data_IF_449336584614
#
_entry.id   IF_449336584614
#
_cell.length_a   1.000
_cell.length_b   1.000
_cell.length_c   1.000
_cell.angle_alpha   90.00
_cell.angle_beta   90.00
_cell.angle_gamma   90.00
#
_symmetry.space_group_name_H-M   'P 1'
#
loop_
_entity.id
_entity.type
_entity.pdbx_description
1 polymer ?
#
# COMPACT_ATOMS: atom_id res chain seq x y z
N UNK A 1 2.23 -14.85 15.38
CA UNK A 1 2.09 -13.41 16.11
C UNK A 1 3.39 -12.85 16.21
N UNK A 2 4.58 -13.52 16.55
CA UNK A 2 5.76 -13.09 16.37
C UNK A 2 6.59 -12.82 15.12
N UNK A 3 6.48 -13.59 14.30
CA UNK A 3 6.78 -13.76 12.83
C UNK A 3 6.68 -12.66 11.96
N UNK A 4 5.26 -12.00 11.94
CA UNK A 4 4.71 -10.79 11.24
C UNK A 4 6.04 -9.83 11.75
N UNK A 5 6.15 -9.25 13.41
CA UNK A 5 6.74 -8.31 13.61
C UNK A 5 8.06 -8.44 13.24
N UNK A 6 8.83 -9.57 12.95
CA UNK A 6 10.41 -9.81 12.86
C UNK A 6 9.98 -9.74 11.31
N UNK A 7 9.24 -9.74 10.17
CA UNK A 7 9.19 -9.68 9.21
C UNK A 7 9.01 -7.82 8.52
N UNK A 8 8.14 -7.00 9.18
CA UNK A 8 8.40 -5.83 9.40
C UNK A 8 9.66 -4.90 9.58
N UNK A 9 10.12 -5.59 11.08
CA UNK A 9 11.73 -5.43 11.16
C UNK A 9 12.59 -5.75 10.09
N UNK A 10 12.56 -6.48 9.16
CA UNK A 10 13.46 -7.11 8.44
C UNK A 10 13.35 -5.58 7.41
N UNK A 11 12.05 -5.75 7.23
CA UNK A 11 11.75 -4.49 5.95
C UNK A 11 12.47 -3.17 6.57
N UNK A 12 12.35 -2.50 7.52
CA UNK A 12 13.03 -1.37 8.24
C UNK A 12 13.98 -1.15 8.18
N UNK A 13 14.60 -2.77 8.53
CA UNK A 13 16.36 -2.48 8.19
C UNK A 13 16.69 -2.24 7.54
N UNK A 14 15.99 -2.78 5.95
CA UNK A 14 16.58 -2.19 4.76
C UNK A 14 16.29 -0.96 3.91
N UNK A 15 15.59 -0.02 4.99
CA UNK A 15 15.00 1.20 4.69
C UNK A 15 16.56 2.33 5.09
N UNK A 16 17.06 2.74 4.23
CA UNK A 16 18.61 3.39 4.10
C UNK A 16 18.50 4.52 5.42
N UNK A 17 16.88 4.97 5.48
CA UNK A 17 17.11 6.30 6.23
C UNK A 17 15.78 6.14 7.06
N UNK A 18 16.03 6.69 8.43
CA UNK A 18 14.71 7.17 9.04
C UNK A 18 13.56 7.83 8.24
N UNK A 19 13.54 8.49 7.36
CA UNK A 19 12.38 8.92 6.55
C UNK A 19 12.06 8.11 5.76
N UNK A 20 12.66 6.93 5.53
CA UNK A 20 11.70 5.89 5.14
C UNK A 20 10.87 4.85 5.57
N UNK A 21 11.61 4.50 6.93
CA UNK A 21 11.10 3.67 8.07
C UNK A 21 9.35 4.62 8.44
N UNK A 22 9.91 6.00 8.43
CA UNK A 22 8.62 6.46 9.08
C UNK A 22 7.37 6.37 7.87
N UNK A 23 8.30 6.64 6.59
CA UNK A 23 7.06 6.46 5.47
C UNK A 23 6.43 4.95 5.56
N UNK A 24 6.97 4.18 5.72
CA UNK A 24 6.57 2.59 5.85
C UNK A 24 5.83 2.54 7.00
N UNK A 25 5.62 2.90 7.52
CA UNK A 25 4.98 2.38 9.21
C UNK A 25 4.10 3.20 8.99
N UNK A 26 4.17 4.58 8.51
CA UNK A 26 2.49 5.52 8.11
C UNK A 26 1.44 5.20 7.20
N UNK A 27 2.16 4.25 6.34
CA UNK A 27 1.57 3.69 5.31
C UNK A 27 0.45 2.34 6.06
N UNK A 28 1.81 1.27 6.64
CA UNK A 28 1.18 0.40 7.05
C UNK A 28 -0.23 0.87 8.31
N UNK A 29 0.18 1.67 9.51
CA UNK A 29 -0.74 2.32 9.91
C UNK A 29 -2.17 2.37 9.55
N UNK A 30 -2.04 3.17 8.26
CA UNK A 30 -2.75 3.98 7.80
C UNK A 30 -4.14 2.82 6.90
N UNK A 31 -3.54 1.86 5.97
CA UNK A 31 -3.77 0.51 5.96
C UNK A 31 -4.47 -0.56 6.98
N UNK A 32 -3.84 -0.53 7.87
CA UNK A 32 -4.59 -1.04 9.20
C UNK A 32 -5.88 -0.50 9.35
N UNK A 33 -5.89 0.83 9.88
CA UNK A 33 -6.62 1.85 10.20
C UNK A 33 -7.87 1.97 8.90
N UNK A 34 -7.42 1.57 7.73
CA UNK A 34 -9.00 1.40 6.56
C UNK A 34 -9.36 0.02 6.33
N UNK A 35 -8.93 -1.20 7.51
CA UNK A 35 -9.46 -2.25 7.25
C UNK A 35 -8.51 -3.38 6.84
N UNK A 36 -7.40 -3.23 6.24
CA UNK A 36 -6.18 -4.14 5.40
C UNK A 36 -5.90 -4.62 6.77
N UNK A 37 -5.74 -6.16 5.96
CA UNK A 37 -4.52 -6.99 6.59
C UNK A 37 -2.99 -6.31 6.03
N UNK A 38 -1.71 -6.32 6.85
CA UNK A 38 -0.57 -5.73 6.29
C UNK A 38 -0.09 -7.36 6.51
N UNK A 39 1.19 -7.22 6.14
CA UNK A 39 1.54 -8.91 5.89
C UNK A 39 3.43 -8.83 5.17
N UNK A 40 4.08 -9.32 5.52
CA UNK A 40 5.32 -9.86 4.68
C UNK A 40 4.74 -10.57 3.33
N UNK A 41 5.82 -10.72 2.46
CA UNK A 41 5.40 -11.72 1.45
C UNK A 41 6.51 -12.82 1.64
N UNK A 42 6.12 -13.99 0.91
CA UNK A 42 7.17 -14.84 0.82
C UNK A 42 9.10 -14.48 0.34
N UNK A 43 8.83 -13.40 -0.07
CA UNK A 43 9.90 -12.47 -1.15
C UNK A 43 10.80 -11.32 0.32
N UNK A 44 11.40 -11.50 0.50
CA UNK A 44 12.06 -10.55 1.53
C UNK A 44 11.35 -8.87 0.66
N UNK A 45 11.81 -8.44 1.52
CA UNK A 45 11.65 -6.66 1.56
C UNK A 45 9.98 -6.53 0.71
N UNK A 46 9.07 -6.92 0.17
CA UNK A 46 7.93 -6.61 0.36
C UNK A 46 6.63 -6.56 1.44
N UNK A 47 5.73 -5.84 0.97
CA UNK A 47 4.69 -6.02 2.44
C UNK A 47 3.80 -6.10 1.46
N UNK A 48 2.56 -7.18 1.67
CA UNK A 48 1.60 -7.22 1.20
C UNK A 48 0.35 -6.48 2.15
N UNK A 49 -0.73 -5.98 1.39
CA UNK A 49 -1.68 -5.35 1.84
C UNK A 49 -3.06 -5.93 1.45
N UNK A 50 -3.90 -6.31 1.83
CA UNK A 50 -4.69 -7.15 1.39
C UNK A 50 -6.38 -6.83 2.09
N UNK A 51 -7.00 -6.88 1.46
CA UNK A 51 -8.45 -6.58 1.92
C UNK A 51 -9.22 -7.85 2.74
N UNK A 52 -10.82 -7.60 3.34
CA UNK A 52 -10.99 -8.64 4.02
C UNK A 52 -11.34 -9.59 3.40
N UNK A 53 -11.74 -9.73 2.08
CA UNK A 53 -11.61 -11.17 1.17
C UNK A 53 -10.44 -11.72 0.97
N UNK A 54 -9.15 -11.28 1.05
CA UNK A 54 -7.65 -11.78 1.35
C UNK A 54 -7.18 -11.58 -0.25
N UNK A 55 -8.22 -10.47 -1.02
CA UNK A 55 -7.29 -10.27 -2.05
C UNK A 55 -6.49 -9.02 -1.90
N UNK A 56 -5.48 -8.71 -3.06
CA UNK A 56 -4.30 -8.42 -2.35
C UNK A 56 -4.15 -6.59 -3.47
N UNK A 57 -5.07 -5.87 -3.40
CA UNK A 57 -5.12 -4.65 -4.28
C UNK A 57 -3.59 -3.74 -3.94
N UNK A 58 -2.97 -3.77 -3.10
CA UNK A 58 -1.87 -3.33 -2.58
C UNK A 58 -0.33 -3.95 -2.48
N UNK A 59 0.39 -3.28 -2.73
CA UNK A 59 1.88 -3.98 -2.48
C UNK A 59 2.69 -2.88 -2.35
N UNK A 60 3.54 -2.92 -1.31
CA UNK A 60 4.63 -1.94 -1.02
C UNK A 60 5.87 -3.00 -1.09
N UNK A 61 6.88 -1.91 -2.10
CA UNK A 61 8.34 -3.21 -2.33
C UNK A 61 9.28 -1.75 -1.65
N UNK A 62 10.17 -2.23 -0.39
CA UNK A 62 11.28 -1.55 0.16
C UNK A 62 12.20 -1.64 -0.98
N UNK A 63 13.03 -0.45 -1.14
CA UNK A 63 14.31 -0.21 -1.73
C UNK A 63 15.48 0.54 -0.57
N UNK A 64 16.56 0.72 -0.70
CA UNK A 64 17.54 0.93 0.28
C UNK A 64 17.28 2.56 0.22
N UNK A 65 16.94 3.39 -0.90
CA UNK A 65 16.90 4.79 -1.32
C UNK A 65 15.59 5.29 -1.29
N UNK A 66 14.17 4.61 -1.68
CA UNK A 66 12.90 4.33 -1.49
C UNK A 66 12.00 3.70 -1.56
N UNK A 67 10.73 4.08 -1.15
CA UNK A 67 9.88 2.80 -1.52
C UNK A 67 8.52 2.92 -2.51
N UNK A 68 8.53 1.61 -2.85
CA UNK A 68 7.46 1.47 -4.33
C UNK A 68 6.20 1.36 -3.49
N UNK A 69 5.18 2.18 -3.65
CA UNK A 69 3.85 2.21 -3.63
C UNK A 69 3.24 1.45 -4.78
N UNK A 70 3.00 0.13 -4.87
CA UNK A 70 1.93 -0.06 -6.06
C UNK A 70 0.59 -0.75 -5.81
N UNK A 71 -0.34 -0.04 -6.82
CA UNK A 71 -1.61 -0.20 -6.78
C UNK A 71 -1.99 -1.46 -8.09
N UNK A 72 -2.17 -2.75 -7.62
CA UNK A 72 -2.61 -3.94 -8.55
C UNK A 72 -4.24 -3.88 -9.07
N UNK A 73 -4.63 -5.07 -10.27
CA UNK A 73 -5.46 -5.84 -10.43
C UNK A 73 -6.85 -5.27 -9.38
N UNK A 74 -6.71 -5.98 -7.95
CA UNK A 74 -7.85 -5.75 -7.20
C UNK A 74 -7.99 -4.72 -7.11
N UNK A 75 -7.28 -3.80 -7.09
CA UNK A 75 -7.58 -1.93 -6.43
C UNK A 75 -8.55 -1.69 -7.87
N UNK A 76 -8.09 -2.06 -9.23
CA UNK A 76 -8.71 -1.56 -10.46
C UNK A 76 -9.59 -2.08 -10.66
N UNK A 77 -10.25 -2.93 -9.82
CA UNK A 77 -11.65 -3.93 -10.14
C UNK A 77 -12.96 -3.29 -9.07
N UNK A 78 -12.31 -2.40 -8.14
CA UNK A 78 -13.17 -2.10 -7.36
C UNK A 78 -13.44 -0.65 -7.27
N UNK A 79 -11.86 -0.10 -7.78
CA UNK A 79 -12.69 1.73 -8.24
C UNK A 79 -11.45 1.51 -9.78
N UNK A 80 -12.14 1.46 -10.55
CA UNK A 80 -11.79 1.66 -12.13
C UNK A 80 -11.10 2.91 -12.20
N UNK A 81 -11.56 3.74 -11.77
CA UNK A 81 -10.56 5.66 -12.07
C UNK A 81 -8.86 5.20 -11.44
N UNK A 82 -8.98 4.42 -10.28
CA UNK A 82 -7.99 4.66 -9.64
C UNK A 82 -6.53 5.28 -10.67
N UNK A 83 -6.35 3.83 -11.42
CA UNK A 83 -5.09 4.15 -12.30
C UNK A 83 -4.79 5.39 -13.45
N UNK A 84 -5.95 5.87 -13.62
CA UNK A 84 -6.25 7.58 -14.11
C UNK A 84 -5.99 8.46 -12.69
N UNK A 85 -6.65 8.31 -11.55
CA UNK A 85 -6.22 9.24 -10.94
C UNK A 85 -4.57 9.41 -9.87
N UNK A 86 -4.40 8.06 -9.94
CA UNK A 86 -2.69 7.56 -9.38
C UNK A 86 -1.67 8.83 -10.61
N UNK A 87 -2.09 8.45 -12.22
CA UNK A 87 -0.93 9.13 -12.96
C UNK A 87 -1.36 10.48 -12.65
N UNK A 88 -2.69 11.40 -12.60
CA UNK A 88 -2.23 12.25 -12.56
C UNK A 88 -2.06 13.58 -11.47
N UNK A 89 -2.22 12.34 -10.24
CA UNK A 89 -1.82 13.24 -8.71
C UNK A 89 -0.36 12.49 -8.67
N UNK A 90 0.26 11.80 -9.29
CA UNK A 90 1.78 11.12 -9.24
C UNK A 90 2.43 11.47 -9.77
N UNK A 91 2.37 12.18 -11.31
CA UNK A 91 2.47 11.83 -12.02
C UNK A 91 4.47 11.78 -12.66
N UNK A 92 4.94 13.20 -11.72
CA UNK A 92 6.75 13.02 -11.53
C UNK A 92 6.75 11.73 -10.43
N UNK A 93 6.31 11.10 -9.81
CA UNK A 93 6.51 10.16 -8.72
C UNK A 93 5.83 8.71 -9.40
N UNK A 94 5.81 8.67 -10.45
CA UNK A 94 5.48 6.91 -11.36
C UNK A 94 7.08 6.91 -11.71
N UNK A 95 6.81 5.39 -11.38
CA UNK A 95 7.69 4.47 -11.23
C UNK A 95 7.59 3.72 -13.08
N UNK A 96 8.68 3.97 -14.34
CA UNK A 96 8.20 3.09 -15.19
C UNK A 96 8.78 1.55 -15.33
N UNK A 97 8.32 0.69 -14.72
CA UNK A 97 9.25 -0.17 -14.68
C UNK A 97 8.39 -1.48 -15.31
N UNK A 98 8.98 -2.09 -16.18
CA UNK A 98 7.88 -3.56 -17.86
C UNK A 98 7.61 -4.66 -16.60
N UNK A 99 8.23 -5.07 -15.71
CA UNK A 99 7.76 -6.18 -15.23
C UNK A 99 6.46 -6.24 -14.38
N UNK A 100 5.97 -5.37 -14.23
CA UNK A 100 4.04 -5.40 -13.71
C UNK A 100 3.17 -4.49 -14.78
N UNK A 101 3.37 -4.79 -15.97
CA UNK A 101 2.79 -3.96 -17.14
C UNK A 101 1.09 -3.44 -16.77
N UNK A 102 0.75 -3.82 -15.92
CA UNK A 102 -0.83 -3.52 -15.26
C UNK A 102 -0.47 -3.04 -13.73
N UNK A 103 0.35 -2.91 -13.29
CA UNK A 103 0.63 -2.56 -11.84
C UNK A 103 0.70 -0.81 -12.01
N UNK A 104 0.19 0.44 -11.39
CA UNK A 104 0.45 1.68 -11.19
C UNK A 104 1.60 1.74 -9.97
N UNK A 105 2.87 2.28 -10.35
CA UNK A 105 3.89 2.14 -9.31
C UNK A 105 4.20 3.79 -8.70
N UNK A 106 4.39 4.26 -7.45
CA UNK A 106 4.33 5.49 -7.20
C UNK A 106 5.39 5.37 -6.24
N UNK A 107 6.54 5.97 -6.72
CA UNK A 107 7.79 6.23 -5.10
C UNK A 107 7.47 7.25 -4.35
N UNK A 108 8.08 6.68 -3.17
CA UNK A 108 7.75 7.53 -1.92
C UNK A 108 9.14 7.85 -1.21
N UNK A 109 9.88 8.43 -1.17
CA UNK A 109 11.13 9.19 -0.89
C UNK A 109 11.21 10.14 0.24
N UNK A 110 9.69 10.47 0.50
CA UNK A 110 10.09 11.28 1.73
C UNK A 110 8.45 11.04 2.45
N UNK A 111 8.14 11.53 3.95
CA UNK A 111 7.54 11.23 4.79
C UNK A 111 5.78 11.70 4.14
N UNK A 112 5.97 12.82 3.58
CA UNK A 112 5.06 13.77 2.73
C UNK A 112 4.51 13.18 1.54
N UNK A 113 5.12 12.45 1.16
CA UNK A 113 4.60 11.12 -0.36
C UNK A 113 3.96 10.14 0.24
N UNK A 114 4.37 9.52 1.81
CA UNK A 114 3.34 8.57 1.96
C UNK A 114 1.95 9.42 2.70
N UNK A 115 1.86 10.44 3.08
CA UNK A 115 0.59 11.24 3.66
C UNK A 115 -0.22 11.71 2.50
N UNK A 116 0.64 11.84 0.84
CA UNK A 116 -0.17 12.19 0.19
C UNK A 116 -1.25 10.72 -0.31
N UNK A 117 -0.33 9.64 -0.57
CA UNK A 117 -1.09 8.46 -0.54
C UNK A 117 -2.02 7.98 0.11
N UNK A 118 -1.67 7.97 1.65
CA UNK A 118 -2.74 7.73 2.97
C UNK A 118 -3.59 8.68 2.82
N UNK A 119 -4.15 9.75 2.49
CA UNK A 119 -4.95 10.91 2.03
C UNK A 119 -5.63 10.01 1.35
N UNK A 120 -5.33 10.13 -0.05
CA UNK A 120 -6.24 9.74 -1.48
C UNK A 120 -7.01 8.42 -1.33
N UNK A 121 -6.19 7.28 -0.49
CA UNK A 121 -6.32 6.01 -0.56
C UNK A 121 -7.21 5.76 0.38
N UNK A 122 -6.81 5.89 1.82
CA UNK A 122 -6.97 5.92 2.90
C UNK A 122 -8.35 6.70 3.78
N UNK A 123 -8.95 7.75 3.03
CA UNK A 123 -9.37 9.13 3.96
C UNK A 123 -9.61 8.72 4.98
N UNK A 124 -9.75 9.91 5.70
CA UNK A 124 -10.23 9.36 7.28
C UNK A 124 -11.72 9.38 7.47
N UNK A 125 -12.62 8.83 7.95
CA UNK A 125 -14.21 8.57 7.47
C UNK A 125 -14.99 7.84 6.10
N UNK A 126 -14.11 7.20 5.22
CA UNK A 126 -14.56 6.50 4.13
C UNK A 126 -14.94 5.11 4.50
N UNK A 127 -15.17 4.94 5.95
CA UNK A 127 -14.98 2.78 6.21
C UNK A 127 -16.43 2.44 5.97
N UNK A 128 -16.65 2.58 5.31
CA UNK A 128 -17.96 1.28 4.48
C UNK A 128 -17.72 0.21 4.92
N UNK A 129 -17.86 -0.35 5.59
CA UNK A 129 -17.47 -2.01 5.43
C UNK A 129 -18.96 -2.41 4.42
N UNK A 130 -18.86 -2.55 3.38
CA UNK A 130 -19.55 -3.10 1.89
C UNK A 130 -19.75 -4.63 2.24
N UNK A 131 -19.90 -4.94 3.59
CA UNK A 131 -20.38 -6.10 4.22
C UNK A 131 -20.95 -5.89 5.09
N UNK A 132 -22.76 -5.87 4.67
CA UNK A 132 -23.74 -5.48 5.69
C UNK A 132 -25.54 -5.65 5.09
N UNK A 133 -25.22 -5.81 3.81
CA UNK A 133 -27.18 -6.65 3.54
C UNK A 133 -26.89 -7.85 3.89
N UNK A 134 -26.82 -8.16 5.22
CA UNK A 134 -27.24 -9.46 5.88
C UNK A 134 -28.53 -9.30 5.90
N UNK A 135 -29.44 -9.90 4.65
CA UNK A 135 -30.77 -9.46 4.48
C UNK A 135 -31.23 -10.66 5.86
N UNK A 136 -31.55 -10.06 6.90
CA UNK A 136 -32.45 -10.52 8.23
C UNK A 136 -34.20 -10.94 7.66
N UNK A 137 -34.22 -11.99 8.26
CA UNK A 137 -35.23 -13.19 8.21
C UNK A 137 -36.36 -12.88 7.82
#
# INVERSE_FOLDING_TARGET
MYSEAEAHLTNLDFCGSRILRRAYLLIVLAAERAGYHTGPKDAERELKIRDGAGRQPFLMVVHADRLLFCLRAPAFEDRPALAGEARNRFEGRLDACDQFANDVRIRINAIADAEDVVDWLFPLGGFSPGYGERRSA
#
